data_IF_759325551514
#
_entry.id   IF_759325551514
#
_cell.length_a   1.000
_cell.length_b   1.000
_cell.length_c   1.000
_cell.angle_alpha   90.00
_cell.angle_beta   90.00
_cell.angle_gamma   90.00
#
_symmetry.space_group_name_H-M   'P 1'
#
loop_
_entity.id
_entity.type
_entity.pdbx_description
1 polymer ?
#
# COMPACT_ATOMS: atom_id res chain seq x y z
N UNK A 1 -2.41 12.17 39.36
CA UNK A 1 -3.48 11.35 38.60
C UNK A 1 -3.67 10.86 37.51
N UNK A 2 -2.77 10.24 36.94
CA UNK A 2 -2.79 10.02 35.18
C UNK A 2 -3.85 8.60 35.26
N UNK A 3 -5.01 8.84 34.18
CA UNK A 3 -6.18 7.92 34.21
C UNK A 3 -5.13 6.99 33.13
N UNK A 4 -5.50 5.65 33.22
CA UNK A 4 -4.71 4.91 32.03
C UNK A 4 -5.52 4.69 30.99
N UNK A 5 -4.73 4.78 29.98
CA UNK A 5 -5.25 4.84 28.44
C UNK A 5 -6.07 3.46 27.95
N UNK A 6 -7.29 3.65 27.53
CA UNK A 6 -7.90 2.43 27.18
C UNK A 6 -6.99 1.44 26.38
N UNK A 7 -7.21 0.18 27.02
CA UNK A 7 -6.47 -0.72 25.82
C UNK A 7 -7.34 -1.16 24.88
N UNK A 8 -6.66 -2.06 23.91
CA UNK A 8 -7.60 -2.14 22.95
C UNK A 8 -8.00 -3.20 22.91
N UNK A 9 -9.66 -3.24 22.73
CA UNK A 9 -10.57 -3.96 22.95
C UNK A 9 -10.53 -5.13 22.14
N UNK A 10 -10.02 -6.69 22.89
CA UNK A 10 -9.93 -7.40 22.76
C UNK A 10 -10.85 -7.74 21.83
N UNK A 11 -11.16 -7.77 20.59
CA UNK A 11 -12.88 -8.76 19.93
C UNK A 11 -13.05 -10.34 20.76
N UNK A 12 -14.30 -10.05 21.09
CA UNK A 12 -14.33 -11.55 21.72
C UNK A 12 -14.61 -12.45 21.04
N UNK A 13 -13.94 -13.63 21.01
CA UNK A 13 -14.01 -14.65 20.13
C UNK A 13 -15.40 -15.33 20.13
N UNK A 14 -16.15 -15.23 19.88
CA UNK A 14 -17.52 -15.56 18.76
C UNK A 14 -17.30 -16.82 18.37
N UNK A 15 -17.88 -17.76 18.32
CA UNK A 15 -17.92 -18.94 17.72
C UNK A 15 -18.51 -18.73 17.00
N UNK A 16 -18.56 -17.72 15.88
CA UNK A 16 -19.29 -17.48 14.67
C UNK A 16 -20.15 -19.55 14.17
N UNK A 17 -21.15 -19.57 13.80
CA UNK A 17 -21.45 -20.40 13.59
C UNK A 17 -21.08 -20.63 12.21
N UNK A 18 -20.39 -21.73 11.56
CA UNK A 18 -19.25 -21.95 10.63
C UNK A 18 -20.27 -22.19 9.65
N UNK A 19 -21.46 -22.26 9.45
CA UNK A 19 -22.05 -23.10 8.18
C UNK A 19 -22.92 -22.23 7.41
N UNK A 20 -22.69 -20.71 7.01
CA UNK A 20 -23.10 -19.65 6.28
C UNK A 20 -21.88 -18.31 5.59
N UNK A 21 -20.82 -18.36 6.08
CA UNK A 21 -19.72 -17.40 5.79
C UNK A 21 -19.07 -17.90 4.69
N UNK A 22 -19.80 -17.20 3.89
CA UNK A 22 -18.85 -17.65 2.14
C UNK A 22 -17.90 -16.61 2.66
N UNK A 23 -16.66 -17.36 2.54
CA UNK A 23 -15.18 -17.23 2.96
C UNK A 23 -14.71 -17.70 1.31
N UNK A 24 -13.83 -16.53 1.23
CA UNK A 24 -12.63 -16.76 0.26
C UNK A 24 -11.15 -16.58 0.98
N UNK A 25 -10.16 -17.58 0.53
CA UNK A 25 -9.40 -17.62 1.19
C UNK A 25 -8.32 -17.85 0.04
N UNK A 26 -6.81 -17.06 -0.29
CA UNK A 26 -5.80 -16.86 -1.01
C UNK A 26 -5.06 -16.83 -0.27
N UNK A 27 -3.96 -18.09 -0.33
CA UNK A 27 -2.67 -17.61 0.01
C UNK A 27 -1.64 -17.71 -1.18
N UNK A 28 -0.55 -16.21 -1.01
CA UNK A 28 0.67 -16.48 -1.60
C UNK A 28 2.12 -16.40 -0.92
N UNK A 29 2.90 -17.31 -1.61
CA UNK A 29 4.62 -17.71 -0.94
C UNK A 29 5.46 -17.33 -1.59
N UNK A 30 6.45 -16.41 -1.16
CA UNK A 30 7.41 -15.44 -1.88
C UNK A 30 9.12 -15.61 -1.20
N UNK A 31 10.17 -16.54 -2.19
CA UNK A 31 11.31 -16.19 -1.41
C UNK A 31 11.96 -14.86 -1.98
N UNK A 32 12.41 -13.55 -1.17
CA UNK A 32 13.24 -12.60 -1.54
C UNK A 32 14.12 -12.32 -0.06
N UNK A 33 15.52 -12.07 -0.92
CA UNK A 33 16.45 -11.92 -0.21
C UNK A 33 17.09 -13.14 1.15
N UNK A 34 17.21 -13.80 1.18
CA UNK A 34 16.86 -14.88 2.46
C UNK A 34 15.48 -14.79 3.01
N UNK A 35 14.43 -14.34 2.99
CA UNK A 35 13.44 -14.36 3.95
C UNK A 35 12.05 -14.91 2.91
N UNK A 36 11.99 -15.72 3.36
CA UNK A 36 10.37 -16.85 3.12
C UNK A 36 8.76 -15.87 3.84
N UNK A 37 8.40 -15.67 2.99
CA UNK A 37 7.20 -15.05 3.13
C UNK A 37 5.92 -15.82 2.67
N UNK A 38 5.05 -15.87 3.74
CA UNK A 38 3.90 -16.43 3.07
C UNK A 38 2.58 -15.25 3.58
N UNK A 39 1.98 -14.55 3.11
CA UNK A 39 0.64 -14.29 2.81
C UNK A 39 -0.65 -14.64 2.79
N UNK A 40 -1.88 -15.05 3.40
CA UNK A 40 -3.35 -15.60 3.65
C UNK A 40 -4.18 -14.55 3.96
N UNK A 41 -5.15 -14.04 2.55
CA UNK A 41 -6.01 -13.30 2.66
C UNK A 41 -7.00 -14.09 2.68
N UNK A 42 -7.86 -13.68 3.66
CA UNK A 42 -9.62 -14.70 4.03
C UNK A 42 -10.56 -13.42 3.95
N UNK A 43 -11.39 -13.53 3.18
CA UNK A 43 -12.82 -12.61 2.98
C UNK A 43 -13.92 -12.63 3.63
N UNK A 44 -14.59 -12.34 3.89
CA UNK A 44 -16.43 -12.88 4.54
C UNK A 44 -17.43 -11.51 4.55
N UNK A 45 -18.13 -11.58 4.14
CA UNK A 45 -19.35 -10.99 4.38
C UNK A 45 -20.13 -10.68 5.17
N UNK A 46 -20.32 -12.22 6.17
CA UNK A 46 -21.19 -12.35 7.27
C UNK A 46 -21.58 -11.61 8.78
N UNK A 47 -20.00 -10.55 8.81
CA UNK A 47 -20.48 -10.16 10.02
C UNK A 47 -21.12 -8.61 9.82
N UNK A 48 -21.19 -7.76 7.96
CA UNK A 48 -21.61 -7.19 7.66
C UNK A 48 -23.62 -7.40 7.41
N UNK A 49 -23.78 -8.48 6.87
CA UNK A 49 -24.80 -9.28 6.79
C UNK A 49 -26.02 -9.43 7.93
N UNK A 50 -24.98 -9.90 8.46
CA UNK A 50 -25.56 -9.94 10.19
C UNK A 50 -25.72 -8.89 10.85
N UNK A 51 -25.82 -7.74 10.53
CA UNK A 51 -25.42 -6.17 11.20
C UNK A 51 -24.58 -6.02 11.93
N UNK A 52 -23.79 -6.77 12.94
CA UNK A 52 -23.05 -6.93 13.54
C UNK A 52 -22.12 -5.51 13.28
N UNK A 53 -21.40 -5.43 12.13
CA UNK A 53 -20.36 -4.46 11.51
C UNK A 53 -21.34 -3.61 11.26
N UNK A 54 -21.75 -1.69 12.12
CA UNK A 54 -21.83 -0.96 11.56
C UNK A 54 -20.69 -0.05 10.78
N UNK A 55 -20.52 -0.45 10.18
CA UNK A 55 -19.87 0.57 9.15
C UNK A 55 -20.33 0.97 7.85
N UNK A 56 -20.50 2.51 7.23
CA UNK A 56 -21.37 2.73 6.28
C UNK A 56 -20.20 2.28 4.92
N UNK A 57 -20.72 2.02 4.09
CA UNK A 57 -20.47 1.53 3.05
C UNK A 57 -19.55 -0.17 3.07
N UNK A 58 -19.67 -0.53 3.82
CA UNK A 58 -18.54 -1.54 4.04
C UNK A 58 -19.26 -3.18 3.62
N UNK A 59 -18.41 -3.57 2.56
CA UNK A 59 -19.08 -4.76 2.11
C UNK A 59 -18.24 -6.00 2.04
N UNK A 60 -17.16 -6.18 2.35
CA UNK A 60 -16.43 -7.10 2.73
C UNK A 60 -15.17 -7.09 3.96
N UNK A 61 -14.74 -7.99 4.90
CA UNK A 61 -14.06 -7.82 6.10
C UNK A 61 -12.97 -8.73 5.62
N UNK A 62 -11.86 -7.96 5.67
CA UNK A 62 -10.44 -9.55 5.25
C UNK A 62 -9.78 -9.56 6.34
N UNK A 63 -9.24 -10.50 6.58
CA UNK A 63 -8.10 -10.37 7.63
C UNK A 63 -6.91 -11.24 7.18
N UNK A 64 -5.85 -10.58 7.01
CA UNK A 64 -4.73 -10.51 6.37
C UNK A 64 -3.73 -11.27 7.01
N UNK A 65 -2.93 -12.68 7.22
CA UNK A 65 -2.02 -13.23 7.92
C UNK A 65 -0.97 -13.05 7.08
N UNK A 66 0.23 -12.83 7.19
CA UNK A 66 1.23 -12.57 7.43
C UNK A 66 2.56 -13.60 7.52
N UNK A 67 2.88 -14.58 7.62
CA UNK A 67 4.43 -15.20 8.21
C UNK A 67 5.32 -14.90 7.54
N UNK A 68 6.18 -14.71 8.07
CA UNK A 68 7.72 -14.41 8.02
C UNK A 68 8.85 -15.33 8.24
N UNK A 69 9.79 -16.09 8.06
CA UNK A 69 10.91 -16.61 8.05
C UNK A 69 12.19 -15.90 7.80
N UNK A 70 12.73 -15.66 8.54
CA UNK A 70 14.31 -14.92 8.14
C UNK A 70 15.29 -15.71 9.34
N UNK A 71 16.08 -16.33 8.86
CA UNK A 71 17.40 -16.81 9.04
C UNK A 71 16.65 -17.78 10.29
N UNK A 72 15.86 -18.61 10.29
CA UNK A 72 14.92 -19.58 10.97
C UNK A 72 14.08 -19.41 11.96
N UNK A 73 14.22 -18.01 12.16
CA UNK A 73 13.13 -17.67 12.72
C UNK A 73 11.81 -17.06 12.20
N UNK A 74 10.58 -17.42 12.75
CA UNK A 74 9.17 -17.37 12.38
C UNK A 74 8.99 -16.16 12.80
N UNK A 75 7.89 -15.06 11.98
CA UNK A 75 7.03 -14.21 13.14
C UNK A 75 5.52 -13.65 11.80
N UNK A 76 4.52 -13.99 12.70
CA UNK A 76 3.38 -14.18 12.20
C UNK A 76 2.97 -12.39 12.44
N UNK A 77 1.96 -11.79 12.09
CA UNK A 77 1.15 -11.12 12.39
C UNK A 77 -0.38 -10.75 11.36
N UNK A 78 -1.36 -10.90 11.90
CA UNK A 78 -2.96 -10.73 11.60
C UNK A 78 -2.99 -9.31 11.23
N UNK A 79 -3.95 -8.44 10.38
CA UNK A 79 -4.02 -7.10 10.27
C UNK A 79 -5.37 -7.92 9.74
N UNK A 80 -6.48 -6.85 10.24
CA UNK A 80 -7.90 -6.57 9.63
C UNK A 80 -7.96 -5.19 8.95
N UNK A 81 -8.78 -5.52 7.86
CA UNK A 81 -9.24 -4.46 7.16
C UNK A 81 -10.50 -5.12 6.41
N UNK A 82 -11.88 -3.32 6.36
CA UNK A 82 -12.48 -3.30 5.61
C UNK A 82 -12.62 -2.89 4.40
N UNK A 83 -13.78 -3.13 3.00
CA UNK A 83 -13.19 -2.82 2.06
C UNK A 83 -15.15 -2.35 1.61
N UNK A 84 -15.38 -1.32 0.89
CA UNK A 84 -16.85 -1.11 0.10
C UNK A 84 -16.76 -1.56 -0.98
N UNK A 85 -15.71 -2.26 -1.41
CA UNK A 85 -15.90 -3.40 -2.87
C UNK A 85 -16.56 -4.45 -2.52
N UNK A 86 -17.91 -4.77 -3.33
CA UNK A 86 -18.70 -6.30 -3.22
C UNK A 86 -17.41 -7.10 -3.43
N UNK A 87 -17.91 -8.55 -3.59
CA UNK A 87 -17.28 -9.93 -3.60
C UNK A 87 -17.27 -9.48 -5.17
N UNK A 88 -18.12 -9.67 -5.74
CA UNK A 88 -18.19 -9.87 -7.41
C UNK A 88 -16.92 -9.16 -7.87
N UNK A 89 -16.52 -7.82 -7.69
CA UNK A 89 -15.86 -6.95 -8.03
C UNK A 89 -14.38 -7.08 -7.26
N UNK A 90 -14.10 -7.70 -6.48
CA UNK A 90 -13.10 -7.53 -5.34
C UNK A 90 -12.89 -8.87 -4.97
N UNK A 91 -12.81 -10.04 -5.29
CA UNK A 91 -12.38 -11.61 -4.75
C UNK A 91 -11.04 -11.56 -4.02
N UNK A 92 -10.66 -12.83 -3.08
CA UNK A 92 -9.71 -12.66 -2.24
C UNK A 92 -8.17 -12.20 -2.95
N UNK A 93 -8.05 -12.73 -4.20
CA UNK A 93 -6.75 -12.61 -5.06
C UNK A 93 -6.60 -11.25 -5.08
N UNK A 94 -7.79 -10.63 -5.76
CA UNK A 94 -7.79 -8.75 -6.18
C UNK A 94 -7.60 -8.22 -4.60
N UNK A 95 -7.91 -8.62 -3.28
CA UNK A 95 -7.66 -7.81 -2.43
C UNK A 95 -6.32 -8.04 -1.98
N UNK A 96 -5.59 -9.29 -1.58
CA UNK A 96 -4.13 -9.56 -1.63
C UNK A 96 -3.28 -8.71 -2.36
N UNK A 97 -3.51 -8.65 -3.72
CA UNK A 97 -2.61 -8.05 -4.84
C UNK A 97 -2.59 -6.38 -4.50
N UNK A 98 -3.88 -5.90 -3.89
CA UNK A 98 -3.80 -4.32 -3.36
C UNK A 98 -3.51 -3.92 -2.18
N UNK A 99 -3.58 -5.09 -1.30
CA UNK A 99 -3.05 -4.84 -0.09
C UNK A 99 -1.49 -4.60 -0.39
N UNK A 100 -0.75 -5.63 -0.91
CA UNK A 100 0.49 -5.70 -1.24
C UNK A 100 1.01 -4.57 -1.87
N UNK A 101 0.03 -3.88 -2.93
CA UNK A 101 -0.14 -2.74 -3.62
C UNK A 101 0.61 -1.28 -2.77
N UNK A 102 -0.14 -1.04 -0.94
CA UNK A 102 -0.37 -0.08 -0.56
C UNK A 102 1.10 0.49 0.16
N UNK A 103 1.81 -0.77 -0.11
CA UNK A 103 3.38 0.07 0.73
C UNK A 103 4.30 0.76 -0.53
N UNK A 104 3.77 0.68 -1.64
CA UNK A 104 3.73 1.63 -2.79
C UNK A 104 3.25 2.67 -2.72
N UNK A 105 2.26 3.25 -1.92
CA UNK A 105 1.78 4.92 -1.05
C UNK A 105 2.93 4.87 -0.79
N UNK A 106 2.96 4.67 0.27
CA UNK A 106 4.66 5.15 1.93
C UNK A 106 5.75 4.92 1.50
N UNK A 107 5.86 4.20 0.12
CA UNK A 107 7.17 3.93 -0.65
C UNK A 107 7.48 5.26 -1.52
N UNK A 108 5.85 5.99 -2.31
CA UNK A 108 6.48 6.67 -3.49
C UNK A 108 6.83 8.45 -2.59
N UNK A 109 5.58 8.08 -1.23
CA UNK A 109 5.92 9.57 0.12
C UNK A 109 7.41 9.84 0.49
N UNK A 110 7.84 8.88 0.53
CA UNK A 110 9.31 8.28 1.25
C UNK A 110 10.02 9.15 0.24
N UNK A 111 10.17 8.97 -1.42
CA UNK A 111 10.70 9.28 -2.58
C UNK A 111 10.43 11.20 -2.36
N UNK A 112 9.21 11.01 -2.62
CA UNK A 112 8.69 12.32 -2.87
C UNK A 112 9.44 13.53 -1.70
N UNK A 113 9.52 13.32 -0.33
CA UNK A 113 9.53 13.67 0.95
C UNK A 113 11.38 14.11 0.71
N UNK A 114 11.67 12.85 0.68
CA UNK A 114 13.69 12.43 1.30
C UNK A 114 14.12 12.63 0.05
N UNK A 115 14.43 12.22 -1.38
CA UNK A 115 14.98 12.39 -2.43
C UNK A 115 14.26 13.75 -3.91
N UNK A 116 13.38 13.91 -3.55
CA UNK A 116 12.84 15.25 -4.12
C UNK A 116 12.47 16.50 -3.06
N UNK A 117 12.59 16.68 -1.74
CA UNK A 117 12.42 16.92 -1.04
C UNK A 117 11.22 18.17 -0.72
N UNK A 118 10.40 17.26 -1.02
CA UNK A 118 8.44 18.03 -1.26
C UNK A 118 8.30 18.38 0.20
N UNK A 119 8.86 17.86 1.29
CA UNK A 119 8.44 18.71 2.90
C UNK A 119 9.22 19.52 3.01
N UNK A 120 10.61 19.85 2.46
CA UNK A 120 11.11 21.33 2.76
C UNK A 120 10.57 22.21 1.58
N UNK A 121 10.26 22.03 0.90
CA UNK A 121 9.51 23.17 0.18
C UNK A 121 9.10 24.35 0.47
N UNK A 122 9.93 25.60 0.43
CA UNK A 122 9.40 26.62 0.99
C UNK A 122 8.49 27.45 -0.40
N UNK A 123 7.94 27.44 -1.13
CA UNK A 123 6.98 28.01 -2.36
C UNK A 123 5.81 28.18 -1.54
N UNK A 124 5.12 29.39 -1.52
CA UNK A 124 3.68 29.94 -0.62
C UNK A 124 3.25 30.46 -1.52
N UNK A 125 3.74 31.15 -2.72
CA UNK A 125 2.63 31.83 -3.74
C UNK A 125 2.44 31.67 -4.48
N UNK A 126 1.42 32.03 -4.98
CA UNK A 126 0.19 31.55 -5.83
C UNK A 126 0.17 30.08 -6.05
N UNK A 127 0.12 29.64 -7.53
CA UNK A 127 -0.30 27.98 -7.71
C UNK A 127 1.55 27.41 -7.52
N UNK A 128 2.79 28.30 -7.36
CA UNK A 128 4.09 27.82 -7.24
C UNK A 128 4.43 26.49 -6.27
N UNK A 129 3.68 25.97 -5.17
CA UNK A 129 3.31 24.64 -4.79
C UNK A 129 2.79 23.46 -5.36
N UNK A 130 1.92 23.89 -6.10
CA UNK A 130 1.15 22.85 -7.00
C UNK A 130 1.98 22.78 -8.02
N UNK A 131 2.51 23.50 -8.81
CA UNK A 131 3.36 23.26 -9.90
C UNK A 131 4.68 22.37 -9.28
N UNK A 132 5.02 22.49 -8.16
CA UNK A 132 6.67 21.89 -7.93
C UNK A 132 6.07 20.81 -7.82
N UNK A 133 5.01 20.37 -6.86
CA UNK A 133 4.67 18.70 -6.62
C UNK A 133 4.15 18.29 -8.24
N UNK A 134 3.88 18.91 -8.67
CA UNK A 134 3.29 18.21 -10.03
C UNK A 134 4.28 17.57 -10.68
N UNK A 135 5.50 18.40 -10.91
CA UNK A 135 6.81 17.86 -11.58
C UNK A 135 7.40 17.17 -10.75
N UNK A 136 7.35 17.18 -9.30
CA UNK A 136 8.15 15.91 -9.06
C UNK A 136 7.33 15.01 -8.66
N UNK A 137 6.02 14.82 -8.98
CA UNK A 137 5.29 13.45 -9.21
C UNK A 137 4.69 13.17 -10.29
N UNK A 138 5.35 13.74 -11.65
CA UNK A 138 5.91 13.47 -13.19
C UNK A 138 6.93 12.99 -12.82
N UNK A 139 8.31 13.17 -11.89
CA UNK A 139 9.28 12.70 -12.23
C UNK A 139 9.26 11.14 -11.62
N UNK A 140 8.54 10.81 -10.03
CA UNK A 140 8.52 9.58 -9.59
C UNK A 140 7.53 8.63 -10.71
N UNK A 141 6.49 9.21 -11.58
CA UNK A 141 5.93 8.51 -12.20
C UNK A 141 6.57 8.04 -13.49
N UNK A 142 7.80 9.00 -13.85
CA UNK A 142 8.23 8.66 -15.38
C UNK A 142 9.09 7.59 -15.20
N UNK A 143 9.93 7.64 -13.63
CA UNK A 143 10.60 6.67 -13.01
C UNK A 143 10.21 4.98 -13.15
N UNK A 144 8.80 4.92 -12.62
CA UNK A 144 8.34 4.08 -12.54
C UNK A 144 8.02 3.25 -14.09
N UNK A 145 7.64 4.26 -14.49
CA UNK A 145 7.45 3.59 -16.22
C UNK A 145 8.45 3.04 -16.65
N UNK A 146 9.58 4.18 -16.57
CA UNK A 146 10.83 3.41 -17.03
C UNK A 146 11.58 2.26 -16.70
N UNK A 147 10.93 1.85 -15.36
CA UNK A 147 11.47 0.92 -14.58
C UNK A 147 12.73 1.11 -13.76
N UNK A 148 12.59 2.37 -13.34
CA UNK A 148 14.28 2.93 -13.00
C UNK A 148 14.37 3.08 -11.72
N UNK A 149 15.32 3.48 -10.72
CA UNK A 149 15.64 4.49 -9.58
C UNK A 149 15.27 5.58 -9.61
N UNK A 150 14.34 6.36 -8.70
CA UNK A 150 14.21 8.14 -9.37
C UNK A 150 15.56 8.73 -8.85
N UNK A 151 15.86 8.30 -7.70
CA UNK A 151 17.28 8.61 -7.24
C UNK A 151 18.61 8.98 -8.89
N UNK A 152 18.80 7.20 -9.18
CA UNK A 152 19.23 7.67 -10.36
C UNK A 152 19.12 7.77 -11.33
N UNK A 153 18.05 8.21 -11.42
CA UNK A 153 17.55 9.24 -13.04
C UNK A 153 17.70 10.72 -12.80
N UNK A 154 17.13 11.18 -11.74
CA UNK A 154 17.46 12.70 -11.36
C UNK A 154 19.02 13.29 -11.58
N UNK A 155 19.79 11.54 -10.61
CA UNK A 155 21.25 12.21 -10.98
C UNK A 155 21.93 11.69 -12.81
N UNK A 156 21.43 11.03 -12.94
CA UNK A 156 21.58 10.78 -14.74
C UNK A 156 21.17 12.06 -15.46
N UNK A 157 20.36 12.62 -15.11
CA UNK A 157 19.86 13.85 -15.96
C UNK A 157 20.30 15.41 -15.82
N UNK A 158 20.63 15.21 -14.16
CA UNK A 158 21.17 16.44 -13.77
C UNK A 158 22.67 16.58 -14.14
N UNK A 159 23.24 15.37 -14.48
CA UNK A 159 24.07 15.12 -15.22
C UNK A 159 24.31 15.21 -16.70
N UNK A 160 23.24 15.00 -17.44
CA UNK A 160 23.00 14.70 -18.76
C UNK A 160 21.41 15.30 -19.29
N UNK A 161 21.41 16.66 -19.38
CA UNK A 161 20.20 16.65 -19.29
C UNK A 161 19.12 16.74 -21.01
N UNK A 162 20.35 16.85 -21.64
CA UNK A 162 19.94 16.18 -23.33
C UNK A 162 19.96 14.94 -23.18
N UNK A 163 20.24 13.64 -22.38
CA UNK A 163 19.53 12.53 -22.52
C UNK A 163 17.77 11.74 -22.11
N UNK A 164 17.60 13.34 -21.36
CA UNK A 164 16.06 13.29 -21.15
C UNK A 164 15.23 13.80 -22.08
N UNK A 165 15.79 14.84 -22.87
CA UNK A 165 14.70 15.55 -23.75
C UNK A 165 14.47 14.36 -24.90
N UNK A 166 16.03 14.00 -25.29
CA UNK A 166 15.76 12.45 -26.38
C UNK A 166 14.76 11.60 -25.58
N UNK A 167 14.50 11.24 -24.47
CA UNK A 167 13.92 10.65 -23.83
C UNK A 167 12.50 10.84 -24.05
N UNK A 168 12.21 11.58 -23.86
CA UNK A 168 10.73 12.50 -23.72
C UNK A 168 10.30 13.10 -25.28
N UNK A 169 11.52 12.64 -26.31
CA UNK A 169 11.44 13.13 -27.62
C UNK A 169 11.31 14.91 -27.97
N UNK A 170 11.67 15.63 -26.92
CA UNK A 170 11.82 16.63 -27.15
C UNK A 170 12.90 17.40 -27.99
N UNK A 171 12.68 18.02 -29.21
CA UNK A 171 13.57 18.41 -29.65
C UNK A 171 13.96 19.48 -29.15
N UNK A 172 15.80 19.10 -29.56
CA UNK A 172 17.02 19.58 -28.49
C UNK A 172 17.26 20.93 -29.95
N UNK A 173 17.64 22.12 -29.86
CA UNK A 173 17.78 23.03 -30.79
C UNK A 173 19.00 23.32 -30.59
#
# INVERSE_FOLDING_TARGET
>A
LSSPSPSPRAFPPYAVKEELAIRQSVTTTEKSRGRLETRTVTTTTNVIDTGYLHWPGAKQIIRLERRTITKGKARSTTTYAITSLPRERADAAFLLKHLRGRWLIESRFYILDTQLGEDHCRARTGGTAHGLSAIRHFAVNLAGILHRSTTHMCQEHAAKPHVLLHRLRIPTY
#
